data_IF_371962580737
#
_entry.id   IF_371962580737
#
_cell.length_a   1.000
_cell.length_b   1.000
_cell.length_c   1.000
_cell.angle_alpha   90.00
_cell.angle_beta   90.00
_cell.angle_gamma   90.00
#
_symmetry.space_group_name_H-M   'P 1'
#
loop_
_entity.id
_entity.type
_entity.pdbx_description
1 polymer ?
#
# COMPACT_ATOMS: atom_id res chain seq x y z
N UNK A 1 38.31 -10.46 26.01
CA UNK A 1 38.29 -9.27 26.56
C UNK A 1 36.81 -8.72 27.51
N UNK A 2 37.10 -8.42 28.84
CA UNK A 2 36.58 -8.09 29.96
C UNK A 2 35.76 -7.02 29.78
N UNK A 3 34.92 -6.80 29.14
CA UNK A 3 33.43 -5.58 28.65
C UNK A 3 33.62 -4.60 29.94
N UNK A 4 33.85 -3.45 29.98
CA UNK A 4 33.54 -2.95 31.03
C UNK A 4 32.13 -2.45 31.43
N UNK A 5 31.60 -2.51 30.39
CA UNK A 5 30.06 -2.07 30.26
C UNK A 5 28.91 -2.76 29.33
N UNK A 6 27.88 -3.42 29.97
CA UNK A 6 26.92 -3.99 29.69
C UNK A 6 25.69 -3.12 29.69
N UNK A 7 25.04 -3.42 28.56
CA UNK A 7 23.53 -2.26 28.59
C UNK A 7 23.03 -3.57 28.38
N UNK A 8 21.74 -3.44 30.12
CA UNK A 8 20.66 -4.43 30.32
C UNK A 8 19.61 -4.80 29.75
N UNK A 9 19.32 -3.28 29.39
CA UNK A 9 18.00 -3.01 28.86
C UNK A 9 17.41 -1.63 28.01
N UNK A 10 16.76 -1.76 27.01
CA UNK A 10 16.46 -0.79 26.30
C UNK A 10 15.39 -0.09 26.74
N UNK A 11 14.68 1.07 26.29
CA UNK A 11 13.54 1.59 26.05
C UNK A 11 12.80 1.46 27.33
N UNK A 12 13.35 1.87 28.36
CA UNK A 12 13.02 1.21 29.62
C UNK A 12 11.19 2.65 30.34
N UNK A 13 10.66 1.71 30.24
CA UNK A 13 9.35 2.69 30.45
C UNK A 13 9.58 3.56 31.57
N UNK A 14 9.14 4.63 32.39
CA UNK A 14 9.04 5.18 33.62
C UNK A 14 9.11 4.22 34.82
N UNK A 15 7.99 3.78 35.03
CA UNK A 15 7.32 2.52 35.68
C UNK A 15 8.75 1.72 36.37
N UNK A 16 9.24 1.52 35.31
CA UNK A 16 10.18 -0.15 35.14
C UNK A 16 11.33 0.87 35.83
N UNK A 17 11.87 1.95 34.98
CA UNK A 17 12.08 2.59 35.62
C UNK A 17 12.98 3.03 37.11
N UNK A 18 11.79 3.34 37.73
CA UNK A 18 11.68 3.92 39.10
C UNK A 18 11.87 2.58 39.73
N UNK A 19 11.16 1.69 39.45
CA UNK A 19 11.33 -0.02 40.13
C UNK A 19 12.90 -0.18 40.57
N UNK A 20 13.05 -0.16 39.63
CA UNK A 20 14.71 -0.51 39.22
C UNK A 20 15.87 0.74 40.22
N UNK A 21 15.64 1.72 39.66
CA UNK A 21 16.17 3.26 40.84
C UNK A 21 16.30 2.63 42.37
N UNK A 22 14.70 2.63 42.74
CA UNK A 22 14.46 2.16 44.23
C UNK A 22 15.35 0.93 44.91
N UNK A 23 15.57 0.02 43.81
CA UNK A 23 16.66 -1.42 44.52
C UNK A 23 18.23 -0.65 44.92
N UNK A 24 18.31 0.85 44.39
CA UNK A 24 20.04 1.25 44.87
C UNK A 24 20.93 0.24 44.12
N UNK A 25 20.91 -0.43 42.95
CA UNK A 25 22.32 -1.52 42.94
C UNK A 25 23.44 -0.71 42.47
N UNK A 26 24.44 -0.85 42.88
CA UNK A 26 25.72 -0.27 42.19
C UNK A 26 26.13 -0.39 40.99
N UNK A 27 26.51 0.84 40.19
CA UNK A 27 26.91 0.18 38.98
C UNK A 27 25.67 0.15 37.95
N UNK A 28 24.93 0.27 38.42
CA UNK A 28 23.94 0.36 37.26
C UNK A 28 23.53 2.08 36.97
N UNK A 29 23.42 2.50 35.49
CA UNK A 29 23.39 3.22 35.61
C UNK A 29 22.21 4.45 34.20
N UNK A 30 21.57 5.09 34.52
CA UNK A 30 20.55 5.13 33.18
C UNK A 30 20.78 6.27 32.26
N UNK A 31 20.86 5.82 31.04
CA UNK A 31 21.42 6.43 29.73
C UNK A 31 19.62 7.68 29.45
N UNK A 32 19.37 8.71 29.28
CA UNK A 32 18.26 9.13 28.35
C UNK A 32 18.47 8.74 27.00
N UNK A 33 17.23 7.87 26.35
CA UNK A 33 17.11 7.60 25.22
C UNK A 33 15.90 8.45 24.96
N UNK A 34 15.23 8.38 23.17
CA UNK A 34 14.17 8.65 23.13
C UNK A 34 13.43 7.49 22.32
N UNK A 35 12.16 7.08 22.64
CA UNK A 35 11.74 6.44 22.08
C UNK A 35 10.76 6.82 20.74
N UNK A 36 10.40 6.23 19.51
CA UNK A 36 9.33 6.60 18.93
C UNK A 36 8.46 5.66 19.02
N UNK A 37 7.22 6.74 19.40
CA UNK A 37 5.74 5.90 19.58
C UNK A 37 4.90 7.20 18.61
N UNK A 38 3.94 5.40 17.95
CA UNK A 38 3.01 5.30 17.12
C UNK A 38 1.78 5.70 17.77
N UNK A 39 1.09 6.66 18.05
CA UNK A 39 -0.27 7.18 19.19
C UNK A 39 -1.39 6.40 18.33
N UNK A 40 -1.68 6.77 17.20
CA UNK A 40 -2.62 5.69 15.87
C UNK A 40 -2.75 4.33 16.19
N UNK A 41 -1.56 3.40 16.53
CA UNK A 41 -1.24 2.44 16.70
C UNK A 41 -1.24 1.78 14.67
N UNK A 42 -2.21 0.94 14.23
CA UNK A 42 -2.50 0.28 13.40
C UNK A 42 -2.84 1.78 12.28
N UNK A 43 -3.65 2.57 12.49
CA UNK A 43 -4.11 3.62 11.46
C UNK A 43 -3.22 3.56 10.00
N UNK A 44 -1.92 4.12 10.26
CA UNK A 44 -0.85 4.49 8.85
C UNK A 44 0.66 3.71 9.08
N UNK A 45 0.24 2.72 9.55
CA UNK A 45 1.60 1.99 10.00
C UNK A 45 2.13 1.60 8.63
N UNK A 46 1.24 0.58 7.20
CA UNK A 46 2.34 0.77 6.47
C UNK A 46 2.65 2.34 5.53
N UNK A 47 2.46 3.13 6.10
CA UNK A 47 2.92 4.62 5.42
C UNK A 47 3.84 4.97 5.90
N UNK A 48 3.77 5.12 7.76
CA UNK A 48 4.60 5.57 8.34
C UNK A 48 5.65 4.55 8.50
N UNK A 49 5.85 3.25 8.58
CA UNK A 49 6.66 2.00 8.72
C UNK A 49 7.07 2.14 10.23
N UNK A 50 8.23 1.74 10.56
CA UNK A 50 8.73 1.65 11.84
C UNK A 50 10.44 1.95 11.89
N UNK A 51 10.44 2.25 13.27
CA UNK A 51 12.10 2.40 13.66
C UNK A 51 12.47 0.90 14.01
N UNK A 52 13.86 0.96 14.16
CA UNK A 52 14.22 -0.29 15.14
C UNK A 52 14.75 0.27 16.64
N UNK A 53 15.73 -0.46 17.15
CA UNK A 53 15.81 -0.13 18.77
C UNK A 53 17.12 0.91 18.98
N UNK A 54 17.25 1.40 17.81
CA UNK A 54 18.21 2.65 18.29
C UNK A 54 17.56 3.70 17.16
N UNK A 55 16.14 3.81 16.84
CA UNK A 55 15.52 4.51 16.40
C UNK A 55 15.69 5.09 14.75
N UNK A 56 16.48 4.01 14.08
CA UNK A 56 16.73 4.14 12.79
C UNK A 56 15.67 3.45 12.26
N UNK A 57 15.23 4.42 10.98
CA UNK A 57 14.06 3.70 10.20
C UNK A 57 14.29 2.71 9.49
N UNK A 58 13.39 1.80 9.04
CA UNK A 58 13.67 0.60 8.70
C UNK A 58 12.41 0.47 7.54
N UNK A 59 11.39 1.22 7.27
CA UNK A 59 10.43 0.76 6.75
C UNK A 59 9.79 2.39 6.16
N UNK A 60 8.93 2.19 5.36
CA UNK A 60 8.19 3.47 5.55
C UNK A 60 8.41 5.31 5.58
N UNK A 61 7.91 5.70 5.90
CA UNK A 61 8.38 7.22 5.82
C UNK A 61 9.64 7.36 6.71
N UNK A 62 9.67 6.64 8.20
CA UNK A 62 10.56 6.44 9.09
C UNK A 62 11.90 6.26 8.56
N UNK A 63 11.96 5.41 7.39
CA UNK A 63 12.71 4.99 6.56
C UNK A 63 13.50 5.97 5.86
N UNK A 64 12.37 6.46 4.73
CA UNK A 64 12.83 7.62 3.47
C UNK A 64 13.22 8.81 3.85
N UNK A 65 12.48 9.08 5.42
CA UNK A 65 12.73 10.66 6.18
C UNK A 65 13.97 10.52 7.25
N UNK A 66 14.35 9.42 7.64
CA UNK A 66 15.25 9.16 8.60
C UNK A 66 16.14 9.93 8.96
N UNK A 67 16.99 10.61 8.01
CA UNK A 67 17.66 11.30 8.22
C UNK A 67 17.14 13.17 8.44
N UNK A 68 16.09 13.05 8.13
CA UNK A 68 15.23 14.65 8.87
C UNK A 68 14.63 14.41 9.97
N UNK A 69 13.52 13.16 10.36
CA UNK A 69 13.21 13.08 11.50
C UNK A 69 14.51 12.85 12.89
N UNK A 70 15.52 12.39 12.75
CA UNK A 70 16.74 12.03 13.25
C UNK A 70 17.23 13.44 13.68
N UNK A 71 17.19 14.49 12.96
CA UNK A 71 17.21 15.88 13.25
C UNK A 71 16.63 17.17 13.77
N UNK A 72 15.55 15.90 14.49
CA UNK A 72 14.03 16.85 15.00
C UNK A 72 13.09 17.55 13.95
N UNK A 73 13.33 17.56 12.66
CA UNK A 73 12.18 17.57 11.69
C UNK A 73 11.36 16.73 11.74
N UNK A 74 10.25 18.19 11.54
CA UNK A 74 8.96 17.65 11.27
C UNK A 74 8.28 17.09 9.58
N UNK A 75 7.78 15.85 9.49
CA UNK A 75 7.50 15.55 8.19
C UNK A 75 6.10 15.48 8.14
N UNK A 76 5.22 16.35 7.56
CA UNK A 76 3.79 17.04 7.21
C UNK A 76 3.43 16.12 6.31
N UNK A 77 2.91 15.03 5.97
CA UNK A 77 2.09 13.85 5.22
C UNK A 77 0.50 14.68 4.40
N UNK A 78 0.26 13.93 3.14
CA UNK A 78 -1.16 14.23 2.88
C UNK A 78 -2.00 13.60 3.31
N UNK A 79 -1.58 12.54 3.84
CA UNK A 79 -2.41 11.56 4.49
C UNK A 79 -3.73 11.97 5.48
N UNK A 80 -5.15 11.80 5.32
CA UNK A 80 -6.00 12.14 6.25
C UNK A 80 -6.42 11.66 7.17
N UNK A 81 -6.24 11.35 8.72
CA UNK A 81 -6.88 10.18 9.37
C UNK A 81 -7.84 9.87 8.98
N UNK A 82 -9.34 10.44 9.17
CA UNK A 82 -10.77 10.24 8.91
C UNK A 82 -10.47 9.56 7.50
N UNK A 83 -10.34 9.58 6.82
CA UNK A 83 -10.27 8.89 5.35
C UNK A 83 -9.53 7.43 5.23
N UNK A 84 -8.52 7.86 6.31
CA UNK A 84 -7.35 6.45 6.55
C UNK A 84 -8.34 5.80 7.09
N UNK A 85 -9.28 5.86 8.40
CA UNK A 85 -9.88 4.99 9.04
C UNK A 85 -11.08 3.92 8.28
N UNK A 86 -11.61 5.27 7.52
CA UNK A 86 -12.73 4.98 6.27
C UNK A 86 -12.27 3.52 5.81
N UNK A 87 -11.49 3.96 4.84
CA UNK A 87 -11.04 3.40 3.83
C UNK A 87 -10.47 1.65 4.06
N UNK A 88 -9.66 1.87 5.35
CA UNK A 88 -9.40 0.73 6.67
C UNK A 88 -10.64 -0.41 6.73
N UNK A 89 -11.76 0.39 7.67
CA UNK A 89 -12.47 -0.21 8.03
C UNK A 89 -13.54 -1.09 6.47
N UNK A 90 -13.76 -0.21 5.80
CA UNK A 90 -14.41 -0.76 4.33
C UNK A 90 -14.29 -1.87 3.68
N UNK A 91 -12.47 -1.75 3.60
CA UNK A 91 -11.41 -3.06 3.14
C UNK A 91 -11.91 -4.24 4.13
N UNK A 92 -11.19 -3.84 5.46
CA UNK A 92 -12.10 -4.77 6.41
C UNK A 92 -13.17 -5.86 6.11
N UNK A 93 -13.93 -4.75 6.36
CA UNK A 93 -15.43 -5.65 6.04
C UNK A 93 -15.17 -6.40 4.95
N UNK A 94 -14.82 -6.33 3.92
CA UNK A 94 -14.78 -7.15 2.03
C UNK A 94 -14.10 -8.07 2.29
N UNK A 95 -12.83 -8.06 3.67
CA UNK A 95 -12.08 -9.04 3.76
C UNK A 95 -13.12 -10.34 4.27
N UNK A 96 -13.29 -9.36 5.48
CA UNK A 96 -14.34 -10.60 6.38
C UNK A 96 -15.68 -11.25 5.39
N UNK A 97 -16.33 -10.34 4.74
CA UNK A 97 -17.78 -10.99 3.68
C UNK A 97 -17.08 -11.97 2.85
N UNK A 98 -15.99 -11.74 2.29
CA UNK A 98 -15.77 -12.76 0.60
C UNK A 98 -14.49 -13.64 1.23
N UNK A 99 -14.50 -13.43 2.59
CA UNK A 99 -13.04 -14.79 3.52
C UNK A 99 -11.55 -14.39 2.55
N UNK A 100 -11.43 -12.93 2.60
CA UNK A 100 -10.14 -12.84 1.61
C UNK A 100 -9.03 -12.58 2.44
N UNK A 101 -8.00 -13.01 2.04
CA UNK A 101 -6.56 -13.16 2.40
C UNK A 101 -5.79 -11.73 2.77
N UNK A 102 -6.62 -11.00 1.94
CA UNK A 102 -6.56 -9.36 2.51
C UNK A 102 -6.56 -8.31 1.08
N UNK A 103 -6.41 -7.35 1.53
CA UNK A 103 -7.24 -5.87 0.40
C UNK A 103 -6.00 -4.96 0.67
N UNK A 104 -5.97 -4.13 -0.17
CA UNK A 104 -5.91 -2.75 -0.46
C UNK A 104 -6.76 -1.73 -0.98
N UNK A 105 -6.59 -0.67 -0.53
CA UNK A 105 -7.30 0.68 -1.05
C UNK A 105 -6.09 1.95 -0.89
N UNK A 106 -6.50 3.08 -2.23
CA UNK A 106 -5.60 3.99 -1.99
C UNK A 106 -6.82 5.04 -2.46
N UNK A 107 -6.69 6.19 -1.93
CA UNK A 107 -7.30 7.35 -2.34
C UNK A 107 -7.18 8.45 -2.51
N UNK A 108 -6.56 9.23 -3.82
CA UNK A 108 -5.77 10.00 -4.45
C UNK A 108 -6.91 11.33 -5.13
N UNK A 109 -6.30 12.11 -4.49
CA UNK A 109 -6.89 13.88 -4.99
C UNK A 109 -6.82 13.85 -6.50
N UNK A 110 -7.36 13.84 -7.34
CA UNK A 110 -6.99 13.82 -8.89
C UNK A 110 -6.59 15.23 -9.61
N UNK A 111 -7.09 16.61 -8.58
CA UNK A 111 -6.49 17.63 -9.22
C UNK A 111 -5.09 18.09 -8.09
N UNK A 112 -4.58 17.27 -7.28
CA UNK A 112 -3.02 17.73 -6.32
C UNK A 112 -2.27 16.53 -6.97
N UNK A 113 -3.20 15.78 -6.93
CA UNK A 113 -2.11 14.16 -6.83
C UNK A 113 -1.44 14.04 -5.75
N UNK A 114 -1.80 14.30 -4.40
CA UNK A 114 -2.22 14.11 -3.23
C UNK A 114 -2.44 12.58 -2.53
N UNK A 115 -2.02 11.74 -2.14
CA UNK A 115 -2.72 10.52 -1.31
C UNK A 115 -3.11 10.50 0.02
N UNK A 116 -4.65 10.81 -0.45
CA UNK A 116 -5.18 11.20 1.35
C UNK A 116 -5.37 9.78 2.17
N UNK A 117 -5.34 8.78 1.33
CA UNK A 117 -5.70 7.66 2.54
C UNK A 117 -4.67 6.70 1.75
N UNK A 118 -4.01 5.03 2.11
CA UNK A 118 -3.34 4.43 1.97
C UNK A 118 -3.75 3.00 2.91
N UNK A 119 -4.87 2.02 2.57
CA UNK A 119 -4.17 0.77 2.93
C UNK A 119 -4.05 -0.03 2.93
N UNK A 120 -3.35 -1.35 3.48
CA UNK A 120 -2.85 -2.79 3.13
C UNK A 120 -3.50 -3.53 4.40
N UNK A 121 -4.28 -4.42 4.00
CA UNK A 121 -4.55 -5.39 5.28
C UNK A 121 -4.59 -6.47 4.67
N UNK A 122 -3.72 -7.41 5.63
CA UNK A 122 -4.00 -7.34 7.55
C UNK A 122 -3.01 -5.86 7.48
N UNK A 123 -2.74 -5.32 8.73
CA UNK A 123 -1.80 -4.42 9.06
C UNK A 123 -1.29 -4.98 10.39
N UNK A 124 -0.41 -4.00 11.10
CA UNK A 124 0.09 -4.58 12.13
C UNK A 124 0.66 -3.39 13.05
N UNK A 125 0.73 -3.10 14.49
CA UNK A 125 1.04 -2.20 15.52
C UNK A 125 2.09 -1.53 15.10
N UNK A 126 2.97 -0.84 14.87
CA UNK A 126 4.10 -0.13 14.63
C UNK A 126 4.71 -0.46 16.22
N UNK A 127 3.85 0.18 17.16
CA UNK A 127 4.91 -0.06 18.41
C UNK A 127 5.09 -1.37 18.97
N UNK A 128 4.63 -2.62 18.16
CA UNK A 128 4.58 -4.09 18.59
C UNK A 128 5.03 -4.82 17.39
N UNK A 129 6.32 -4.19 16.43
CA UNK A 129 6.29 -4.58 15.22
C UNK A 129 6.76 -5.82 15.11
N UNK A 130 7.87 -6.39 16.77
CA UNK A 130 8.38 -7.63 16.75
C UNK A 130 7.14 -9.02 16.64
N UNK A 131 5.58 -8.79 16.69
CA UNK A 131 4.73 -9.47 16.84
C UNK A 131 3.99 -9.68 15.62
N UNK A 132 4.22 -9.03 14.53
CA UNK A 132 3.63 -9.13 13.29
C UNK A 132 4.11 -9.78 12.66
N UNK A 133 3.38 -10.35 12.08
CA UNK A 133 3.59 -12.05 10.91
C UNK A 133 4.36 -10.94 9.65
N UNK A 134 5.18 -11.81 8.81
CA UNK A 134 5.49 -11.41 7.28
C UNK A 134 3.66 -10.94 6.69
N UNK A 135 3.06 -11.62 6.49
CA UNK A 135 1.77 -11.46 5.81
C UNK A 135 1.10 -9.80 6.30
N UNK A 136 1.23 -9.71 7.57
CA UNK A 136 0.97 -8.17 8.06
C UNK A 136 2.09 -7.07 7.98
N UNK A 137 3.01 -7.95 7.82
CA UNK A 137 4.27 -6.62 7.10
C UNK A 137 4.25 -6.04 5.63
N UNK A 138 3.58 -6.96 5.01
CA UNK A 138 3.81 -6.79 3.39
C UNK A 138 2.83 -5.98 3.09
N UNK A 139 2.84 -4.75 2.59
CA UNK A 139 2.39 -4.02 2.02
C UNK A 139 2.06 -4.17 0.40
N UNK A 140 0.48 -4.43 0.50
CA UNK A 140 -0.09 -5.05 -0.68
C UNK A 140 -0.38 -4.03 -1.50
N UNK A 141 -0.21 -2.21 -0.75
CA UNK A 141 -0.78 -1.31 -1.48
C UNK A 141 0.05 -0.81 -2.95
N UNK A 142 1.50 -1.49 -2.14
CA UNK A 142 2.90 -1.24 -2.85
C UNK A 142 3.96 -1.77 -3.54
N UNK A 143 3.47 -3.51 -2.74
CA UNK A 143 4.27 -4.40 -3.34
C UNK A 143 3.71 -5.23 -4.11
N UNK A 144 2.37 -5.64 -3.69
CA UNK A 144 1.19 -6.29 -4.36
C UNK A 144 1.46 -6.53 -6.30
N UNK A 145 1.71 -7.45 -6.60
CA UNK A 145 1.46 -7.59 -8.09
C UNK A 145 -0.08 -8.60 -8.26
N UNK A 146 -0.53 -7.68 -9.24
CA UNK A 146 -2.29 -8.29 -9.84
C UNK A 146 -2.47 -8.33 -10.85
N UNK A 147 -3.52 -9.02 -11.12
CA UNK A 147 -3.91 -9.04 -12.70
C UNK A 147 -5.06 -8.16 -12.80
N UNK A 148 -5.04 -6.92 -12.83
CA UNK A 148 -5.93 -6.06 -13.01
C UNK A 148 -7.03 -6.64 -13.60
N UNK A 149 -6.87 -7.73 -14.82
CA UNK A 149 -8.19 -7.74 -16.26
C UNK A 149 -8.63 -6.55 -16.43
N UNK A 150 -10.03 -6.56 -16.22
CA UNK A 150 -10.90 -5.53 -17.56
C UNK A 150 -10.55 -4.26 -16.63
N UNK A 151 -10.14 -3.88 -15.79
CA UNK A 151 -9.79 -2.57 -15.09
C UNK A 151 -8.66 -2.04 -16.15
N UNK A 152 -7.86 -3.20 -16.46
CA UNK A 152 -6.74 -2.23 -17.16
C UNK A 152 -6.90 -1.96 -18.67
N UNK A 153 -8.24 -2.35 -19.32
CA UNK A 153 -9.02 -1.77 -20.30
C UNK A 153 -9.03 -0.18 -20.64
N UNK A 154 -9.49 0.49 -19.47
CA UNK A 154 -9.45 1.83 -19.49
C UNK A 154 -7.55 2.58 -19.45
N UNK A 155 -6.66 1.61 -19.54
CA UNK A 155 -5.36 2.61 -19.75
C UNK A 155 -5.12 2.20 -20.67
N UNK A 156 -5.22 1.12 -21.54
CA UNK A 156 -5.29 0.65 -22.55
C UNK A 156 -6.17 1.62 -23.60
N UNK A 157 -7.11 1.78 -23.69
CA UNK A 157 -8.10 3.04 -24.22
C UNK A 157 -7.74 3.93 -24.22
N UNK A 158 -7.03 4.59 -23.06
CA UNK A 158 -6.58 5.88 -22.53
C UNK A 158 -5.09 5.91 -23.73
N UNK A 159 -4.61 5.10 -23.85
CA UNK A 159 -2.77 5.29 -24.65
C UNK A 159 -3.70 5.10 -26.30
N UNK A 160 -4.46 4.13 -26.48
CA UNK A 160 -4.90 4.13 -27.84
C UNK A 160 -5.69 5.66 -28.57
N UNK A 161 -5.99 5.74 -27.70
CA UNK A 161 -6.71 7.51 -28.00
C UNK A 161 -5.84 8.66 -27.73
N UNK A 162 -5.20 8.46 -27.39
CA UNK A 162 -3.49 9.44 -26.93
C UNK A 162 -2.69 9.50 -28.11
N UNK A 163 -2.32 7.67 -28.42
CA UNK A 163 -1.67 7.74 -29.53
C UNK A 163 -2.27 8.21 -30.99
N UNK A 164 -3.22 8.24 -31.03
CA UNK A 164 -4.60 8.36 -31.89
C UNK A 164 -4.26 7.47 -33.57
N UNK A 165 -3.74 6.21 -32.10
CA UNK A 165 -4.25 4.75 -33.09
C UNK A 165 -5.68 4.06 -32.89
N UNK A 166 -6.70 5.04 -32.21
CA UNK A 166 -8.18 4.89 -32.42
C UNK A 166 -8.72 6.70 -31.72
N UNK A 167 -9.78 6.37 -32.64
CA UNK A 167 -10.90 7.47 -32.08
C UNK A 167 -11.82 7.04 -31.71
N UNK A 168 -12.53 8.08 -30.88
CA UNK A 168 -14.06 7.41 -29.87
C UNK A 168 -15.48 6.85 -30.88
N UNK A 169 -15.46 7.14 -31.87
CA UNK A 169 -16.00 6.65 -33.27
C UNK A 169 -15.80 5.50 -34.06
N UNK A 170 -14.77 5.63 -33.65
CA UNK A 170 -14.04 3.91 -34.95
C UNK A 170 -14.51 3.12 -34.50
N UNK A 171 -15.04 1.92 -35.04
CA UNK A 171 -15.63 0.25 -35.00
C UNK A 171 -14.48 -0.41 -35.07
N UNK A 172 -14.32 -1.72 -34.32
CA UNK A 172 -13.44 -2.67 -33.98
C UNK A 172 -14.48 -3.73 -34.29
N UNK A 173 -13.94 -4.75 -35.07
CA UNK A 173 -14.78 -6.27 -35.49
C UNK A 173 -14.10 -7.05 -34.01
N UNK A 174 -15.66 -7.04 -33.41
CA UNK A 174 -15.25 -8.23 -32.36
C UNK A 174 -16.64 -8.84 -32.40
N UNK A 175 -17.10 -9.75 -33.65
CA UNK A 175 -17.97 -10.99 -34.03
C UNK A 175 -16.86 -12.19 -34.15
N UNK A 176 -15.77 -12.17 -34.32
CA UNK A 176 -15.11 -13.64 -34.48
C UNK A 176 -14.07 -13.62 -33.46
N UNK A 177 -13.64 -14.39 -32.76
CA UNK A 177 -12.23 -14.66 -32.12
C UNK A 177 -11.17 -14.11 -32.69
N UNK A 178 -10.28 -13.37 -31.51
CA UNK A 178 -8.50 -12.71 -32.36
C UNK A 178 -7.48 -13.68 -31.79
N UNK A 179 -6.59 -14.49 -32.95
CA UNK A 179 -5.81 -15.06 -32.85
C UNK A 179 -4.43 -14.38 -32.42
N UNK A 180 -4.05 -14.48 -31.45
CA UNK A 180 -2.83 -13.98 -31.25
C UNK A 180 -1.79 -15.12 -30.92
N UNK A 181 -0.75 -15.37 -31.43
CA UNK A 181 0.40 -16.18 -31.45
C UNK A 181 -0.53 -17.87 -31.32
N UNK A 182 -0.67 -18.32 -30.05
CA UNK A 182 -1.19 -19.48 -29.50
C UNK A 182 -2.19 -19.58 -28.91
N UNK A 183 -2.46 -18.29 -28.64
CA UNK A 183 -3.90 -17.74 -27.92
C UNK A 183 -4.72 -17.27 -28.92
N UNK A 184 -6.21 -17.96 -28.41
CA UNK A 184 -7.40 -17.01 -29.01
C UNK A 184 -8.29 -16.25 -27.84
N UNK A 185 -8.21 -15.07 -27.93
CA UNK A 185 -9.15 -14.08 -27.22
C UNK A 185 -10.46 -14.11 -27.68
N UNK A 186 -11.06 -14.12 -27.09
CA UNK A 186 -12.99 -14.60 -27.27
C UNK A 186 -13.50 -13.10 -25.99
N UNK A 187 -14.57 -13.11 -26.38
CA UNK A 187 -15.29 -12.18 -25.12
C UNK A 187 -16.23 -13.01 -24.24
N UNK A 188 -16.34 -12.61 -23.27
CA UNK A 188 -17.54 -13.43 -22.22
C UNK A 188 -18.71 -13.31 -22.64
N UNK A 189 -19.13 -12.11 -23.43
CA UNK A 189 -20.65 -11.82 -24.11
C UNK A 189 -20.30 -11.69 -25.60
N UNK A 190 -20.60 -12.51 -26.38
CA UNK A 190 -20.33 -12.27 -27.56
C UNK A 190 -21.07 -11.02 -28.31
N UNK A 191 -20.83 -10.53 -29.24
CA UNK A 191 -21.01 -9.32 -29.96
C UNK A 191 -21.53 -9.74 -31.23
N UNK A 192 -22.63 -9.74 -32.18
CA UNK A 192 -22.34 -9.97 -33.38
C UNK A 192 -22.50 -8.51 -34.70
N UNK A 193 -22.07 -7.74 -34.05
CA UNK A 193 -21.77 -6.55 -34.51
C UNK A 193 -20.41 -5.61 -33.82
N UNK A 194 -19.71 -4.99 -35.06
CA UNK A 194 -18.53 -4.11 -34.55
C UNK A 194 -18.67 -3.22 -33.75
N UNK A 195 -17.86 -2.68 -32.59
CA UNK A 195 -18.22 -2.00 -31.33
C UNK A 195 -17.38 -0.98 -31.58
N UNK A 196 -17.55 0.35 -30.66
CA UNK A 196 -16.85 1.37 -31.01
C UNK A 196 -16.42 0.98 -29.79
N UNK A 197 -15.53 2.64 -29.48
CA UNK A 197 -14.49 2.35 -28.26
C UNK A 197 -15.15 2.59 -27.16
N UNK A 198 -16.25 3.59 -26.46
CA UNK A 198 -17.30 3.66 -25.47
C UNK A 198 -17.71 1.95 -25.23
N UNK A 199 -18.57 1.38 -26.59
CA UNK A 199 -19.03 0.13 -26.77
C UNK A 199 -18.29 -1.12 -25.92
N UNK A 200 -17.19 -0.25 -26.57
CA UNK A 200 -15.83 -1.51 -25.71
C UNK A 200 -15.71 -2.04 -24.59
N UNK A 201 -15.76 -0.75 -24.11
CA UNK A 201 -15.43 -0.68 -22.50
C UNK A 201 -17.06 -0.45 -21.71
N UNK A 202 -17.90 -0.49 -22.12
CA UNK A 202 -19.05 -0.98 -21.52
C UNK A 202 -19.49 -2.42 -21.45
N UNK A 203 -19.50 -2.87 -22.53
CA UNK A 203 -19.59 -4.39 -22.22
C UNK A 203 -17.85 -5.28 -22.32
N UNK A 204 -17.03 -4.49 -21.93
CA UNK A 204 -15.75 -4.93 -21.42
C UNK A 204 -15.09 -6.04 -22.56
N UNK A 205 -15.31 -5.76 -23.77
CA UNK A 205 -14.87 -6.60 -24.97
C UNK A 205 -13.33 -6.78 -25.13
N UNK A 206 -12.82 -7.57 -24.82
CA UNK A 206 -11.78 -8.52 -24.50
C UNK A 206 -10.62 -8.53 -26.42
N UNK A 207 -11.92 -8.73 -27.16
CA UNK A 207 -11.40 -8.71 -28.56
C UNK A 207 -11.49 -7.15 -29.21
N UNK A 208 -12.28 -5.95 -28.56
CA UNK A 208 -12.12 -5.00 -29.30
C UNK A 208 -10.81 -4.11 -28.79
N UNK A 209 -10.68 -4.61 -27.31
CA UNK A 209 -9.32 -3.93 -25.98
C UNK A 209 -8.20 -4.70 -27.45
N UNK A 210 -8.16 -5.61 -27.48
CA UNK A 210 -6.93 -6.69 -27.58
C UNK A 210 -6.34 -5.49 -29.24
N UNK A 211 -7.36 -5.31 -30.09
CA UNK A 211 -7.70 -4.78 -31.72
C UNK A 211 -7.45 -3.65 -31.64
N UNK A 212 -7.48 -2.77 -30.68
CA UNK A 212 -7.58 -1.58 -30.52
C UNK A 212 -5.82 -1.00 -30.10
N UNK A 213 -5.60 -2.27 -28.77
CA UNK A 213 -3.60 -2.35 -28.95
C UNK A 213 -3.21 -3.08 -30.25
N UNK A 214 -3.62 -2.98 -30.82
CA UNK A 214 -2.80 -3.95 -32.21
C UNK A 214 -2.91 -2.48 -33.23
N UNK A 215 -3.74 -1.48 -32.95
CA UNK A 215 -3.56 -0.61 -33.96
C UNK A 215 -2.60 0.78 -33.66
#
# INVERSE_FOLDING_TARGET
>A
KKTRYVELDRQLPPKRHAQILQLGIPGVYFAKGAVRVYPRDHAAAHILGHVDTDNIGIAGIEKTLNAKLAAGEDAILSIDLGLQAVIRREIQQQIDSFKAIGGAGILLDIKSGEMLAVASLPDFNPNQFALASDNMRFNRATKGLYEMGSTFKVLNTAIALESGAATTNQRFEVSKPMRVSRFTITDYHPHNKPLNVPEILIYSSNIGSARMAEA
#
